data_IF_989003762737
#
_entry.id   IF_989003762737
#
_cell.length_a   1.000
_cell.length_b   1.000
_cell.length_c   1.000
_cell.angle_alpha   90.00
_cell.angle_beta   90.00
_cell.angle_gamma   90.00
#
_symmetry.space_group_name_H-M   'P 1'
#
loop_
_entity.id
_entity.type
_entity.pdbx_description
1 polymer ?
#
# COMPACT_ATOMS: atom_id res chain seq x y z
N UNK A 1 -6.74 5.22 77.26
CA UNK A 1 -5.93 4.74 76.32
C UNK A 1 -6.05 4.56 74.64
N UNK A 2 -6.43 5.27 73.63
CA UNK A 2 -7.27 4.79 72.31
C UNK A 2 -6.93 5.54 71.47
N UNK A 3 -5.52 5.60 70.81
CA UNK A 3 -4.88 5.87 69.94
C UNK A 3 -3.88 5.03 69.13
N UNK A 4 -4.20 3.74 69.19
CA UNK A 4 -3.40 2.72 68.45
C UNK A 4 -4.33 2.31 66.99
N UNK A 5 -5.98 2.50 67.13
CA UNK A 5 -6.49 1.64 65.99
C UNK A 5 -7.28 3.10 64.93
N UNK A 6 -6.75 4.13 65.90
CA UNK A 6 -7.20 5.76 64.71
C UNK A 6 -6.48 5.72 63.85
N UNK A 7 -4.64 5.44 64.24
CA UNK A 7 -4.06 5.77 62.91
C UNK A 7 -3.68 4.82 61.96
N UNK A 8 -4.02 3.20 62.25
CA UNK A 8 -4.16 2.50 61.60
C UNK A 8 -5.10 2.71 60.37
N UNK A 9 -6.27 2.87 60.53
CA UNK A 9 -7.45 3.54 59.77
C UNK A 9 -7.32 4.84 58.91
N UNK A 10 -6.52 5.61 59.52
CA UNK A 10 -6.51 7.02 59.23
C UNK A 10 -5.20 6.80 58.16
N UNK A 11 -4.03 6.12 58.25
CA UNK A 11 -3.19 5.46 57.15
C UNK A 11 -3.59 4.54 55.74
N UNK A 12 -4.80 3.99 56.07
CA UNK A 12 -5.48 2.82 55.01
C UNK A 12 -6.18 3.64 54.26
N UNK A 13 -7.09 4.82 54.65
CA UNK A 13 -7.65 5.95 54.10
C UNK A 13 -6.88 6.58 53.30
N UNK A 14 -5.54 7.24 53.62
CA UNK A 14 -4.63 7.90 53.07
C UNK A 14 -3.92 6.92 52.01
N UNK A 15 -3.66 5.78 52.35
CA UNK A 15 -3.10 4.87 51.14
C UNK A 15 -4.26 4.66 50.07
N UNK A 16 -4.93 4.57 50.49
CA UNK A 16 -6.33 4.33 49.49
C UNK A 16 -6.65 5.58 48.58
N UNK A 17 -6.28 6.85 49.14
CA UNK A 17 -6.84 8.36 48.57
C UNK A 17 -5.90 8.67 47.34
N UNK A 18 -4.31 7.55 47.97
CA UNK A 18 -2.95 7.76 47.06
C UNK A 18 -2.74 7.07 45.76
N UNK A 19 -3.74 5.82 46.07
CA UNK A 19 -3.62 4.67 45.09
C UNK A 19 -4.88 5.36 44.20
N UNK A 20 -6.06 5.95 44.48
CA UNK A 20 -6.91 6.55 43.92
C UNK A 20 -6.66 7.41 42.82
N UNK A 21 -5.79 8.47 43.28
CA UNK A 21 -5.17 9.96 42.93
C UNK A 21 -4.37 9.21 41.46
N UNK A 22 -3.37 8.03 41.86
CA UNK A 22 -2.64 7.37 40.72
C UNK A 22 -3.11 7.12 39.78
N UNK A 23 -4.01 6.20 40.29
CA UNK A 23 -5.25 5.64 39.26
C UNK A 23 -5.80 6.81 38.17
N UNK A 24 -6.60 7.54 38.89
CA UNK A 24 -7.01 8.61 37.79
C UNK A 24 -5.96 9.54 37.01
N UNK A 25 -4.70 9.78 37.48
CA UNK A 25 -3.72 10.36 36.70
C UNK A 25 -2.90 9.58 35.75
N UNK A 26 -3.54 7.77 35.95
CA UNK A 26 -3.04 7.05 34.99
C UNK A 26 -3.94 7.11 33.43
N UNK A 27 -5.41 6.95 34.44
CA UNK A 27 -6.92 6.93 33.22
C UNK A 27 -6.84 8.20 32.28
N UNK A 28 -6.33 9.68 33.07
CA UNK A 28 -6.84 10.44 32.52
C UNK A 28 -5.41 10.55 31.69
N UNK A 29 -4.18 10.24 31.62
CA UNK A 29 -3.11 10.59 31.05
C UNK A 29 -3.14 9.43 29.25
N UNK A 30 -3.83 7.86 29.92
CA UNK A 30 -4.25 7.29 29.23
C UNK A 30 -5.00 7.60 28.19
N UNK A 31 -5.88 7.84 28.62
CA UNK A 31 -7.27 8.44 27.81
C UNK A 31 -7.16 9.66 27.12
N UNK A 32 -6.27 10.29 27.36
CA UNK A 32 -5.90 11.72 26.49
C UNK A 32 -4.88 11.43 25.27
N UNK A 33 -3.84 10.64 25.71
CA UNK A 33 -2.83 9.58 24.85
C UNK A 33 -3.87 9.14 23.69
N UNK A 34 -4.97 8.14 24.21
CA UNK A 34 -5.42 7.21 23.50
C UNK A 34 -6.57 8.23 22.23
N UNK A 35 -7.17 9.28 22.90
CA UNK A 35 -8.14 10.42 22.08
C UNK A 35 -7.12 10.96 21.01
N UNK A 36 -5.87 11.26 21.35
CA UNK A 36 -5.11 11.99 20.60
C UNK A 36 -4.69 11.14 19.53
N UNK A 37 -4.26 9.86 19.66
CA UNK A 37 -4.35 8.66 19.05
C UNK A 37 -5.28 8.31 17.44
N UNK A 38 -6.79 8.24 18.41
CA UNK A 38 -7.76 8.15 17.63
C UNK A 38 -8.24 9.32 16.92
N UNK A 39 -8.19 9.97 17.43
CA UNK A 39 -8.04 11.52 16.54
C UNK A 39 -7.29 11.81 14.70
N UNK A 40 -5.95 11.10 15.38
CA UNK A 40 -4.95 10.78 14.06
C UNK A 40 -5.46 9.99 13.48
N UNK A 41 -5.76 9.02 14.09
CA UNK A 41 -6.43 7.85 12.68
C UNK A 41 -7.62 8.23 12.29
N UNK A 42 -8.45 8.61 12.80
CA UNK A 42 -9.66 8.95 12.20
C UNK A 42 -9.46 9.41 11.10
N UNK A 43 -8.42 11.20 11.62
CA UNK A 43 -8.38 11.95 10.01
C UNK A 43 -7.89 11.11 8.67
N UNK A 44 -6.81 10.20 9.27
CA UNK A 44 -5.99 9.70 8.08
C UNK A 44 -6.76 8.54 7.43
N UNK A 45 -7.75 7.98 7.98
CA UNK A 45 -8.74 7.24 7.30
C UNK A 45 -9.75 7.68 6.57
N UNK A 46 -10.01 9.09 6.53
CA UNK A 46 -10.40 9.97 5.54
C UNK A 46 -9.94 9.85 4.69
N UNK A 47 -8.47 10.62 4.27
CA UNK A 47 -7.55 11.12 3.32
C UNK A 47 -7.85 9.26 3.13
N UNK A 48 -7.31 7.97 3.61
CA UNK A 48 -7.25 7.14 2.80
C UNK A 48 -8.17 6.53 1.94
N UNK A 49 -9.54 6.68 2.45
CA UNK A 49 -10.71 6.49 1.95
C UNK A 49 -11.09 6.82 0.92
N UNK A 50 -10.51 8.28 0.44
CA UNK A 50 -10.78 8.99 -0.40
C UNK A 50 -9.54 8.63 -1.75
N UNK A 51 -8.56 8.71 -0.97
CA UNK A 51 -7.47 7.98 -2.40
C UNK A 51 -7.93 6.61 -2.44
N UNK A 52 -8.26 5.65 -1.89
CA UNK A 52 -8.87 4.57 -2.49
C UNK A 52 -9.71 4.38 -3.64
N UNK A 53 -10.53 5.22 -3.05
CA UNK A 53 -12.65 5.30 -3.93
C UNK A 53 -11.74 6.16 -5.30
N UNK A 54 -10.95 6.86 -4.97
CA UNK A 54 -11.20 7.75 -6.32
C UNK A 54 -9.63 7.36 -7.40
N UNK A 55 -8.30 6.75 -6.48
CA UNK A 55 -7.51 6.29 -7.71
C UNK A 55 -7.28 5.04 -7.34
N UNK A 56 -7.05 4.37 -5.65
CA UNK A 56 -6.59 2.96 -5.60
C UNK A 56 -7.65 2.48 -6.09
N UNK A 57 -8.96 1.90 -6.17
CA UNK A 57 -10.02 0.94 -6.91
C UNK A 57 -10.15 0.79 -7.94
N UNK A 58 -10.31 2.25 -9.15
CA UNK A 58 -10.80 1.91 -10.31
C UNK A 58 -9.32 1.79 -10.84
N UNK A 59 -7.49 2.10 -10.58
CA UNK A 59 -6.56 1.69 -11.44
C UNK A 59 -6.19 0.18 -11.01
N UNK A 60 -6.37 -0.32 -9.72
CA UNK A 60 -5.97 -1.41 -9.45
C UNK A 60 -7.23 -2.49 -10.00
N UNK A 61 -8.46 -2.09 -10.29
CA UNK A 61 -9.29 -3.23 -10.83
C UNK A 61 -9.11 -2.91 -12.33
N UNK A 62 -8.61 -1.64 -13.20
CA UNK A 62 -8.26 -1.88 -14.41
C UNK A 62 -6.71 -2.67 -14.39
N UNK A 63 -5.58 -2.44 -13.71
CA UNK A 63 -4.58 -3.21 -14.12
C UNK A 63 -5.11 -4.75 -13.69
N UNK A 64 -5.81 -5.36 -12.48
CA UNK A 64 -6.46 -6.38 -12.20
C UNK A 64 -7.47 -7.49 -13.70
N UNK A 65 -7.74 -6.10 -14.40
CA UNK A 65 -8.74 -6.83 -15.80
C UNK A 65 -7.64 -6.90 -16.85
N UNK A 66 -6.52 -6.12 -17.35
CA UNK A 66 -5.50 -6.17 -17.89
C UNK A 66 -4.63 -7.65 -17.82
N UNK A 67 -4.00 -7.72 -16.78
CA UNK A 67 -3.39 -8.56 -16.29
C UNK A 67 -4.19 -10.28 -16.16
N UNK A 68 -6.02 -9.99 -16.00
CA UNK A 68 -6.76 -11.54 -15.83
C UNK A 68 -6.81 -11.90 -17.29
N UNK A 69 -6.84 -10.89 -18.76
CA UNK A 69 -6.91 -11.15 -20.01
C UNK A 69 -5.81 -11.75 -20.93
N UNK A 70 -5.05 -10.98 -20.04
CA UNK A 70 -3.42 -11.50 -21.02
C UNK A 70 -3.44 -12.64 -19.88
N UNK A 71 -3.64 -13.45 -18.92
CA UNK A 71 -3.40 -14.81 -18.40
C UNK A 71 -4.22 -15.70 -19.23
N UNK A 72 -5.58 -15.36 -19.53
CA UNK A 72 -6.23 -16.10 -20.44
C UNK A 72 -5.78 -16.58 -21.27
N UNK A 73 -5.54 -15.53 -22.49
CA UNK A 73 -4.62 -15.19 -23.60
C UNK A 73 -4.02 -16.58 -23.57
N UNK A 74 -2.98 -16.12 -22.64
CA UNK A 74 -1.62 -16.78 -23.26
C UNK A 74 -2.13 -18.37 -22.46
N UNK A 75 -2.93 -19.13 -21.55
CA UNK A 75 -3.76 -19.80 -21.71
C UNK A 75 -4.31 -20.50 -22.59
N UNK A 76 -5.00 -19.93 -23.49
CA UNK A 76 -6.41 -20.31 -23.91
C UNK A 76 -5.44 -20.49 -25.55
N UNK A 77 -4.24 -20.03 -25.64
CA UNK A 77 -3.26 -20.55 -27.00
C UNK A 77 -2.55 -21.58 -26.90
N UNK A 78 -2.85 -22.81 -26.93
CA UNK A 78 -2.62 -24.05 -26.28
C UNK A 78 -1.14 -24.57 -27.17
N UNK A 79 -0.72 -23.82 -28.50
CA UNK A 79 0.11 -24.52 -29.36
C UNK A 79 1.71 -23.74 -29.23
N UNK A 80 2.87 -24.38 -29.51
CA UNK A 80 3.53 -23.77 -28.97
C UNK A 80 4.42 -22.81 -29.44
N UNK A 81 3.55 -22.50 -31.00
CA UNK A 81 4.62 -21.65 -32.15
C UNK A 81 3.81 -20.56 -32.55
N UNK A 82 2.44 -20.25 -32.10
CA UNK A 82 2.00 -19.15 -32.19
C UNK A 82 2.43 -18.29 -31.39
N UNK A 83 2.52 -16.97 -32.91
CA UNK A 83 3.18 -15.76 -32.78
C UNK A 83 2.00 -14.90 -31.57
N UNK A 84 1.17 -15.57 -31.72
CA UNK A 84 -0.46 -14.67 -30.92
C UNK A 84 0.17 -14.96 -29.50
N UNK A 85 0.61 -16.29 -29.01
CA UNK A 85 0.94 -16.82 -28.08
C UNK A 85 2.09 -16.19 -26.88
N UNK A 86 3.41 -15.72 -28.29
CA UNK A 86 5.04 -15.48 -27.52
C UNK A 86 3.95 -13.53 -27.21
N UNK A 87 3.34 -12.97 -27.89
CA UNK A 87 2.77 -11.88 -27.79
C UNK A 87 2.24 -11.48 -26.75
N UNK A 88 0.68 -12.61 -26.01
CA UNK A 88 0.43 -12.63 -25.15
C UNK A 88 1.04 -12.81 -23.63
N UNK A 89 2.16 -13.64 -23.91
CA UNK A 89 3.29 -14.12 -22.74
C UNK A 89 3.75 -12.80 -22.16
N UNK A 90 4.67 -12.62 -23.26
CA UNK A 90 5.26 -10.34 -23.24
C UNK A 90 4.44 -10.08 -22.72
N UNK A 91 3.35 -9.37 -22.89
CA UNK A 91 2.53 -8.66 -22.09
C UNK A 91 2.20 -8.74 -21.29
N UNK A 92 2.01 -10.49 -20.70
CA UNK A 92 1.39 -11.49 -19.39
C UNK A 92 2.39 -10.45 -18.15
N UNK A 93 3.85 -10.53 -19.08
CA UNK A 93 4.89 -10.93 -18.59
C UNK A 93 5.44 -9.28 -18.09
N UNK A 94 5.33 -8.60 -18.77
CA UNK A 94 5.11 -6.70 -18.54
C UNK A 94 4.07 -6.55 -17.46
N UNK A 95 3.10 -6.56 -17.91
CA UNK A 95 2.14 -6.40 -16.95
C UNK A 95 2.21 -6.81 -15.37
N UNK A 96 2.69 -8.10 -15.18
CA UNK A 96 2.96 -8.40 -14.31
C UNK A 96 4.30 -7.82 -13.20
N UNK A 97 4.84 -7.36 -14.03
CA UNK A 97 6.21 -6.01 -13.22
C UNK A 97 5.94 -5.09 -12.85
N UNK A 98 4.51 -4.28 -13.22
CA UNK A 98 4.42 -3.04 -13.40
C UNK A 98 3.61 -3.31 -11.73
N UNK A 99 4.10 -2.24 -11.06
CA UNK A 99 3.33 -1.93 -9.73
C UNK A 99 2.53 -0.81 -9.44
N UNK A 100 1.40 -1.28 -8.65
CA UNK A 100 0.48 0.22 -8.37
C UNK A 100 1.12 1.47 -7.99
N UNK A 101 2.45 1.37 -6.97
CA UNK A 101 3.41 2.41 -7.12
C UNK A 101 4.05 3.24 -8.08
N UNK A 102 4.51 2.66 -9.34
CA UNK A 102 5.34 2.66 -10.24
C UNK A 102 3.91 3.68 -11.30
N UNK A 103 2.56 3.06 -11.56
CA UNK A 103 1.65 4.10 -12.05
C UNK A 103 0.50 5.27 -11.37
N UNK A 104 0.38 4.55 -10.09
CA UNK A 104 -0.22 5.88 -9.29
C UNK A 104 0.10 7.44 -9.29
N UNK A 105 -0.66 8.10 -9.60
CA UNK A 105 -0.37 9.98 -9.38
C UNK A 105 0.71 9.94 -8.30
N UNK A 106 1.29 10.73 -8.31
CA UNK A 106 2.34 11.60 -7.01
C UNK A 106 1.31 12.22 -6.10
N UNK A 107 0.73 12.18 -4.99
CA UNK A 107 0.20 12.83 -4.04
C UNK A 107 1.18 13.83 -2.85
N UNK A 108 0.89 14.69 -3.95
CA UNK A 108 1.81 16.02 -2.88
C UNK A 108 1.48 16.06 -1.75
N UNK A 109 0.07 15.81 -1.76
CA UNK A 109 -0.44 16.70 -0.16
C UNK A 109 -0.63 15.48 1.20
N UNK A 110 0.21 14.45 0.79
CA UNK A 110 0.18 13.42 1.26
C UNK A 110 1.89 13.27 1.33
N UNK A 111 2.66 13.87 0.59
CA UNK A 111 4.02 13.81 0.83
C UNK A 111 4.61 15.17 1.99
N UNK A 112 3.87 16.01 1.80
CA UNK A 112 3.95 17.39 3.03
C UNK A 112 4.00 17.26 4.10
N UNK A 113 2.89 16.47 4.35
CA UNK A 113 2.21 15.59 5.67
C UNK A 113 2.79 14.88 6.30
N UNK A 114 3.58 13.89 6.04
CA UNK A 114 4.56 13.04 5.95
C UNK A 114 5.75 13.80 6.34
N UNK A 115 6.40 15.10 5.97
CA UNK A 115 7.31 16.02 6.01
C UNK A 115 6.66 16.46 6.82
N UNK A 116 5.47 17.38 7.53
CA UNK A 116 5.53 18.07 8.32
C UNK A 116 5.42 17.07 10.02
N UNK A 117 4.89 15.73 9.79
CA UNK A 117 4.98 14.90 11.12
C UNK A 117 6.55 14.50 11.16
N UNK A 118 7.43 15.52 12.03
CA UNK A 118 8.79 15.45 12.26
C UNK A 118 9.06 14.22 13.35
N UNK A 119 8.94 13.34 13.06
CA UNK A 119 9.90 12.01 13.39
C UNK A 119 9.72 10.64 12.73
N UNK A 120 8.94 10.43 12.22
CA UNK A 120 8.14 8.86 12.75
C UNK A 120 7.56 8.31 11.10
N UNK A 121 7.27 9.93 10.24
CA UNK A 121 6.50 9.63 8.98
C UNK A 121 7.77 9.38 7.23
N UNK A 122 8.56 10.35 7.55
CA UNK A 122 9.97 10.56 6.49
C UNK A 122 11.19 9.35 6.65
N UNK A 123 11.00 8.83 7.65
CA UNK A 123 11.86 7.84 8.24
C UNK A 123 11.25 6.47 7.29
N UNK A 124 10.32 6.10 7.65
CA UNK A 124 9.34 5.29 6.97
C UNK A 124 9.25 5.09 5.31
N UNK A 125 8.88 6.31 5.11
CA UNK A 125 9.05 6.50 3.63
C UNK A 125 10.15 5.96 2.90
N UNK A 126 11.54 6.95 3.53
CA UNK A 126 13.00 6.34 2.74
C UNK A 126 12.99 4.64 3.09
N UNK A 127 12.89 4.22 4.21
CA UNK A 127 12.92 2.86 4.36
C UNK A 127 11.98 1.83 2.77
N UNK A 128 10.94 2.61 3.26
CA UNK A 128 9.79 1.67 1.98
C UNK A 128 10.56 1.59 0.42
N UNK A 129 11.45 3.36 0.53
CA UNK A 129 11.90 3.26 -1.36
C UNK A 129 12.61 2.50 -1.31
N UNK A 130 13.84 2.58 -0.41
CA UNK A 130 15.10 1.45 0.25
C UNK A 130 14.43 0.05 -0.99
N UNK A 131 13.36 -0.29 0.47
CA UNK A 131 13.44 -1.65 0.13
C UNK A 131 12.70 -1.92 -1.22
N UNK A 132 11.92 -0.94 -1.71
CA UNK A 132 11.99 -1.47 -3.18
C UNK A 132 12.82 -1.19 -4.30
N UNK A 133 14.14 -0.71 -4.47
CA UNK A 133 14.66 -0.50 -5.13
C UNK A 133 15.54 -1.59 -4.56
N UNK A 134 15.86 -2.74 -3.62
CA UNK A 134 16.22 -3.55 -3.17
C UNK A 134 15.56 -4.99 -4.04
N UNK A 135 14.35 -4.51 -4.05
CA UNK A 135 13.63 -5.59 -4.92
C UNK A 135 13.76 -5.62 -6.04
N UNK A 136 13.86 -4.64 -6.92
CA UNK A 136 14.10 -4.42 -8.02
C UNK A 136 15.20 -4.93 -8.74
N UNK A 137 16.64 -4.81 -8.14
CA UNK A 137 17.52 -5.11 -7.77
C UNK A 137 17.53 -6.70 -7.89
N UNK A 138 16.80 -7.45 -6.57
CA UNK A 138 16.76 -8.96 -6.95
C UNK A 138 15.85 -9.22 -8.20
N UNK A 139 14.88 -8.54 -8.93
CA UNK A 139 13.67 -8.82 -9.76
C UNK A 139 14.60 -9.09 -10.70
N UNK A 140 15.81 -8.37 -11.41
CA UNK A 140 16.62 -8.06 -12.24
C UNK A 140 17.91 -9.40 -12.35
N UNK A 141 18.54 -9.77 -10.81
CA UNK A 141 18.92 -11.14 -10.94
C UNK A 141 18.30 -12.02 -10.85
N UNK A 142 17.05 -12.26 -10.40
CA UNK A 142 16.31 -13.38 -10.73
C UNK A 142 15.95 -13.57 -12.24
N UNK A 143 15.51 -12.55 -13.34
CA UNK A 143 15.60 -12.58 -14.75
C UNK A 143 16.47 -12.94 -15.61
N UNK A 144 17.60 -13.39 -14.80
CA UNK A 144 18.76 -13.81 -15.66
C UNK A 144 18.81 -12.86 -16.82
N UNK A 145 18.75 -11.42 -16.81
CA UNK A 145 19.23 -10.63 -17.51
C UNK A 145 21.00 -10.14 -17.54
N UNK A 146 21.40 -10.57 -18.85
CA UNK A 146 22.70 -9.52 -18.80
C UNK A 146 22.24 -8.03 -18.41
N UNK A 147 23.24 -7.13 -18.18
CA UNK A 147 23.47 -5.61 -17.63
C UNK A 147 22.44 -5.10 -19.00
N UNK A 148 21.83 -4.69 -19.45
CA UNK A 148 20.82 -4.19 -20.48
C UNK A 148 20.82 -3.01 -19.95
N UNK A 149 20.83 -1.74 -20.94
CA UNK A 149 20.11 -0.67 -20.67
C UNK A 149 19.04 -0.34 -19.57
N UNK A 150 19.30 0.95 -18.79
CA UNK A 150 17.99 1.24 -17.58
C UNK A 150 16.80 1.07 -17.96
N UNK A 151 15.92 0.64 -18.91
CA UNK A 151 14.90 0.94 -18.97
C UNK A 151 13.58 1.64 -18.00
N UNK A 152 14.43 1.40 -17.42
CA UNK A 152 13.40 2.59 -15.86
C UNK A 152 12.77 1.86 -15.09
N UNK A 153 11.89 2.31 -14.34
CA UNK A 153 10.57 1.68 -13.71
C UNK A 153 9.43 2.16 -14.80
N UNK A 154 8.57 1.08 -14.42
CA UNK A 154 7.66 0.80 -15.74
C UNK A 154 6.73 2.53 -15.58
N UNK A 155 5.95 3.22 -16.32
CA UNK A 155 5.23 4.37 -16.30
C UNK A 155 3.89 4.21 -16.84
N UNK A 156 2.94 5.06 -16.95
CA UNK A 156 1.63 5.32 -16.92
C UNK A 156 1.72 4.89 -18.71
N UNK A 157 2.93 5.52 -19.08
CA UNK A 157 2.91 5.12 -20.88
C UNK A 157 2.87 3.85 -21.12
N UNK A 158 3.95 3.36 -20.39
CA UNK A 158 4.06 1.86 -21.01
C UNK A 158 3.06 0.97 -20.44
N UNK A 159 2.38 1.14 -19.72
CA UNK A 159 0.92 0.54 -19.18
C UNK A 159 -0.36 0.79 -20.37
N UNK A 160 -0.55 2.11 -20.92
CA UNK A 160 -1.24 2.43 -21.87
C UNK A 160 -0.70 1.60 -23.46
N UNK A 161 0.52 1.98 -23.58
CA UNK A 161 1.00 0.77 -24.58
C UNK A 161 0.72 -0.58 -24.53
N UNK A 162 0.65 -1.24 -23.54
CA UNK A 162 0.30 -2.73 -23.17
C UNK A 162 -0.96 -2.77 -23.25
N UNK A 163 -1.53 -2.25 -22.65
CA UNK A 163 -3.50 -2.13 -23.19
C UNK A 163 -3.55 -1.65 -24.58
N UNK A 164 -2.92 -1.24 -24.83
CA UNK A 164 -3.77 -0.90 -26.95
C UNK A 164 -2.63 -2.02 -27.94
N UNK A 165 -1.36 -2.64 -27.18
CA UNK A 165 -1.35 -3.88 -27.85
C UNK A 165 -2.02 -5.46 -27.28
N UNK A 166 -2.36 -5.39 -26.02
CA UNK A 166 -3.78 -6.03 -25.54
C UNK A 166 -4.61 -6.11 -26.11
N UNK A 167 -5.53 -5.17 -26.67
CA UNK A 167 -6.57 -4.90 -27.51
C UNK A 167 -6.38 -5.33 -28.70
N UNK A 168 -5.08 -4.66 -29.24
CA UNK A 168 -5.23 -5.24 -31.06
C UNK A 168 -4.70 -6.83 -31.13
N UNK A 169 -3.95 -7.52 -30.06
CA UNK A 169 -4.08 -8.79 -30.10
C UNK A 169 -5.69 -9.75 -29.93
N UNK A 170 -6.35 -9.09 -29.19
CA UNK A 170 -7.82 -9.50 -28.70
C UNK A 170 -9.13 -9.32 -30.22
N UNK A 171 -8.18 -8.34 -31.27
CA UNK A 171 -9.30 -7.98 -32.53
C UNK A 171 -8.64 -8.56 -33.40
N UNK A 172 -7.21 -9.46 -33.08
CA UNK A 172 -6.31 -9.82 -33.97
C UNK A 172 -7.61 -11.41 -33.77
N UNK A 173 -7.63 -12.11 -32.81
CA UNK A 173 -8.03 -13.16 -32.35
C UNK A 173 -9.72 -13.33 -32.57
N UNK A 174 -10.26 -11.99 -33.06
CA UNK A 174 -11.81 -12.14 -33.05
C UNK A 174 -12.50 -11.95 -31.93
N UNK A 175 -11.59 -11.24 -30.28
CA UNK A 175 -12.52 -11.53 -29.46
C UNK A 175 -12.78 -10.15 -29.05
N UNK A 176 -13.85 -9.80 -29.59
CA UNK A 176 -14.57 -8.79 -28.67
C UNK A 176 -14.62 -8.43 -27.27
N UNK A 177 -13.78 -7.41 -26.52
CA UNK A 177 -14.53 -7.29 -25.42
C UNK A 177 -15.57 -5.91 -25.59
N UNK A 178 -16.79 -6.33 -25.07
CA UNK A 178 -17.80 -5.64 -24.86
C UNK A 178 -17.92 -4.36 -23.62
N UNK A 179 -17.38 -3.19 -23.91
CA UNK A 179 -17.20 -2.32 -23.08
C UNK A 179 -18.81 -2.21 -22.05
N UNK A 180 -18.87 -2.80 -20.94
CA UNK A 180 -20.00 -2.82 -19.90
C UNK A 180 -19.53 -0.98 -19.10
#
# INVERSE_FOLDING_TARGET
MDSDWDEEVTSDLHAGDAEWTKMSSEFINTGYREGITAGKEAALQEGFDAGFAQVGAPMGHELGLLRGIASVLTAFLSSASDPDREEARSISSALSNIRFSDIAPRDPEAEEHAREDLEDGVEEIEEKRKIEDLEDMLNRLSAGGSITVDEGRPTLEDLQQLKERLKNLMERLGLEVERS
#
